data_IF_297447358500
#
_entry.id   IF_297447358500
#
_cell.length_a   1.000
_cell.length_b   1.000
_cell.length_c   1.000
_cell.angle_alpha   90.00
_cell.angle_beta   90.00
_cell.angle_gamma   90.00
#
_symmetry.space_group_name_H-M   'P 1'
#
loop_
_entity.id
_entity.type
_entity.pdbx_description
1 polymer ?
#
# COMPACT_ATOMS: atom_id res chain seq x y z
N UNK A 1 -35.40 -2.32 31.51
CA UNK A 1 -35.74 -2.14 30.13
C UNK A 1 -35.06 -1.73 28.63
N UNK A 2 -34.33 -2.85 28.88
CA UNK A 2 -34.63 -3.82 27.60
C UNK A 2 -35.53 -3.49 27.10
N UNK A 3 -35.94 -3.33 25.74
CA UNK A 3 -35.76 -3.92 24.00
C UNK A 3 -35.68 -2.94 23.35
N UNK A 4 -35.14 -3.22 21.98
CA UNK A 4 -35.59 -2.75 20.64
C UNK A 4 -34.66 -3.02 19.31
N UNK A 5 -33.36 -3.67 19.97
CA UNK A 5 -32.22 -3.42 19.25
C UNK A 5 -31.94 -5.15 18.12
N UNK A 6 -33.32 -6.17 18.28
CA UNK A 6 -33.06 -7.27 17.38
C UNK A 6 -34.29 -7.03 16.11
N UNK A 7 -35.05 -6.22 15.71
CA UNK A 7 -35.39 -6.74 14.71
C UNK A 7 -35.28 -5.16 13.64
N UNK A 8 -34.13 -4.71 13.32
CA UNK A 8 -33.29 -4.40 12.12
C UNK A 8 -32.21 -5.71 11.60
N UNK A 9 -32.73 -6.56 11.76
CA UNK A 9 -31.70 -7.83 11.47
C UNK A 9 -32.29 -8.85 10.39
N UNK A 10 -33.90 -8.57 9.86
CA UNK A 10 -35.01 -9.65 9.44
C UNK A 10 -35.42 -9.18 8.07
N UNK A 11 -35.37 -7.37 7.43
CA UNK A 11 -36.20 -7.45 6.29
C UNK A 11 -35.42 -6.99 5.21
N UNK A 12 -33.90 -7.31 5.21
CA UNK A 12 -33.55 -6.61 3.93
C UNK A 12 -32.34 -7.73 3.19
N UNK A 13 -33.32 -8.96 3.37
CA UNK A 13 -33.04 -10.38 3.14
C UNK A 13 -33.87 -11.02 2.14
N UNK A 14 -35.14 -10.22 1.16
CA UNK A 14 -36.20 -10.16 0.11
C UNK A 14 -36.25 -9.55 -0.90
N UNK A 15 -36.19 -9.86 -1.94
CA UNK A 15 -36.63 -8.75 -3.09
C UNK A 15 -35.49 -8.60 -3.64
N UNK A 16 -34.22 -9.62 -4.25
CA UNK A 16 -34.37 -9.43 -5.60
C UNK A 16 -35.02 -10.36 -6.09
N UNK A 17 -35.97 -9.35 -7.09
CA UNK A 17 -36.82 -9.97 -7.76
C UNK A 17 -37.63 -8.83 -8.66
N UNK A 18 -36.90 -8.59 -9.50
CA UNK A 18 -37.42 -8.41 -10.78
C UNK A 18 -38.60 -7.12 -10.97
N UNK A 19 -38.33 -5.98 -11.26
CA UNK A 19 -38.76 -5.22 -12.60
C UNK A 19 -38.66 -3.72 -11.85
N UNK A 20 -39.04 -2.56 -12.79
CA UNK A 20 -38.39 -1.84 -14.15
C UNK A 20 -37.81 -0.70 -13.76
N UNK A 21 -36.44 -0.53 -14.71
CA UNK A 21 -36.35 1.48 -14.68
C UNK A 21 -37.48 2.14 -14.45
N UNK A 22 -37.36 2.51 -13.38
CA UNK A 22 -38.14 3.77 -13.00
C UNK A 22 -38.02 5.27 -13.88
N UNK A 23 -38.05 5.45 -14.79
CA UNK A 23 -38.13 6.71 -15.69
C UNK A 23 -38.32 8.23 -15.24
N UNK A 24 -38.98 8.01 -13.74
CA UNK A 24 -39.12 9.22 -12.80
C UNK A 24 -38.16 10.24 -11.50
N UNK A 25 -36.56 9.24 -11.81
CA UNK A 25 -36.18 10.00 -11.13
C UNK A 25 -35.61 11.67 -11.68
N UNK A 26 -36.26 12.35 -11.50
CA UNK A 26 -35.95 13.79 -12.00
C UNK A 26 -34.80 14.37 -11.38
N UNK A 27 -34.22 15.52 -12.56
CA UNK A 27 -33.03 15.86 -12.85
C UNK A 27 -32.22 16.36 -11.91
N UNK A 28 -33.04 16.98 -10.34
CA UNK A 28 -32.26 17.40 -8.94
C UNK A 28 -32.59 15.98 -8.38
N UNK A 29 -32.89 15.58 -8.45
CA UNK A 29 -32.34 13.97 -7.39
C UNK A 29 -30.97 13.25 -8.47
N UNK A 30 -30.86 13.40 -9.23
CA UNK A 30 -30.01 12.76 -10.26
C UNK A 30 -28.75 13.59 -9.86
N UNK A 31 -29.23 15.24 -9.96
CA UNK A 31 -28.16 16.23 -10.00
C UNK A 31 -27.44 16.69 -8.37
N UNK A 32 -28.27 15.88 -7.29
CA UNK A 32 -28.12 15.71 -5.91
C UNK A 32 -27.15 14.34 -5.48
N UNK A 33 -27.37 13.09 -6.41
CA UNK A 33 -26.85 11.93 -6.69
C UNK A 33 -25.54 11.95 -7.18
N UNK A 34 -25.42 12.59 -7.70
CA UNK A 34 -24.16 13.30 -8.90
C UNK A 34 -23.28 14.30 -8.08
N UNK A 35 -23.87 15.12 -7.51
CA UNK A 35 -22.98 16.43 -6.44
C UNK A 35 -22.77 15.88 -5.46
N UNK A 36 -23.25 14.54 -5.07
CA UNK A 36 -22.88 13.48 -3.80
C UNK A 36 -21.90 12.96 -3.83
N UNK A 37 -22.00 12.21 -5.47
CA UNK A 37 -20.85 11.13 -5.91
C UNK A 37 -19.81 12.45 -6.31
N UNK A 38 -20.03 13.73 -6.97
CA UNK A 38 -18.96 14.58 -7.25
C UNK A 38 -18.32 15.51 -5.47
N UNK A 39 -18.60 15.25 -4.95
CA UNK A 39 -18.50 15.62 -3.46
C UNK A 39 -18.07 14.71 -2.87
N UNK A 40 -18.16 13.56 -2.92
CA UNK A 40 -16.97 12.34 -2.56
C UNK A 40 -15.89 12.58 -3.15
N UNK A 41 -16.00 12.63 -4.94
CA UNK A 41 -15.38 12.89 -5.29
C UNK A 41 -14.16 13.58 -5.35
N UNK A 42 -14.04 14.86 -5.14
CA UNK A 42 -13.54 16.45 -4.75
C UNK A 42 -13.00 16.04 -3.44
N UNK A 43 -13.68 15.39 -2.25
CA UNK A 43 -13.01 15.37 -0.82
C UNK A 43 -12.11 14.18 -1.57
N UNK A 44 -12.22 12.89 -2.41
CA UNK A 44 -11.13 11.76 -2.56
C UNK A 44 -10.06 12.55 -3.22
N UNK A 45 -10.59 13.48 -4.01
CA UNK A 45 -9.51 13.84 -4.95
C UNK A 45 -8.18 15.09 -4.45
N UNK A 46 -8.79 15.75 -2.71
CA UNK A 46 -7.63 16.03 -2.24
C UNK A 46 -6.53 15.39 -0.82
N UNK A 47 -7.45 14.12 -0.91
CA UNK A 47 -6.77 12.91 -0.25
C UNK A 47 -5.57 11.70 -0.90
N UNK A 48 -6.17 11.59 -2.21
CA UNK A 48 -5.56 11.13 -3.46
C UNK A 48 -4.72 12.24 -4.31
N UNK A 49 -3.29 11.82 -3.74
CA UNK A 49 -2.82 12.55 -4.47
C UNK A 49 -3.10 12.43 -5.81
N UNK A 50 -2.97 13.18 -6.73
CA UNK A 50 -3.15 13.11 -8.52
C UNK A 50 -1.83 12.20 -8.46
N UNK A 51 -2.51 10.76 -8.89
CA UNK A 51 -1.71 9.75 -9.40
C UNK A 51 -0.24 9.92 -10.32
N UNK A 52 0.64 10.71 -9.68
CA UNK A 52 1.58 11.56 -10.29
C UNK A 52 2.66 11.38 -9.23
N UNK A 53 4.07 10.88 -10.16
CA UNK A 53 5.04 10.74 -9.43
C UNK A 53 5.51 12.57 -8.72
N UNK A 54 5.98 12.43 -7.34
CA UNK A 54 6.25 13.11 -6.44
C UNK A 54 7.63 13.28 -6.26
N UNK A 55 8.58 14.25 -6.18
CA UNK A 55 9.68 14.22 -5.80
C UNK A 55 10.57 13.12 -6.28
N UNK A 56 10.52 12.48 -5.43
CA UNK A 56 11.64 11.07 -5.81
C UNK A 56 10.72 9.91 -6.07
N UNK A 57 9.60 9.54 -5.79
CA UNK A 57 8.27 8.55 -5.27
C UNK A 57 8.54 7.50 -6.40
N UNK A 58 8.70 8.09 -7.67
CA UNK A 58 9.17 7.32 -9.06
C UNK A 58 10.53 6.46 -8.71
N UNK A 59 11.14 7.63 -8.76
CA UNK A 59 12.69 7.10 -9.14
C UNK A 59 12.84 6.06 -7.56
N UNK A 60 12.55 5.86 -6.40
CA UNK A 60 12.58 5.14 -5.83
C UNK A 60 11.76 3.64 -6.16
N UNK A 61 11.02 3.85 -6.64
CA UNK A 61 10.00 2.87 -7.31
C UNK A 61 10.53 1.98 -8.75
N UNK A 62 11.18 2.80 -9.07
CA UNK A 62 12.25 1.84 -10.96
C UNK A 62 13.35 1.69 -10.07
N UNK A 63 13.98 1.90 -8.78
CA UNK A 63 15.27 1.54 -8.08
C UNK A 63 14.87 -0.04 -7.61
N UNK A 64 13.91 -0.23 -6.68
CA UNK A 64 12.82 -1.26 -6.56
C UNK A 64 12.82 -2.37 -7.30
N UNK A 65 12.81 -1.74 -8.84
CA UNK A 65 12.21 -2.43 -9.72
C UNK A 65 10.39 -3.07 -9.73
N UNK A 66 10.01 -2.01 -8.67
CA UNK A 66 8.29 -2.13 -8.41
C UNK A 66 7.45 -1.69 -10.06
N UNK A 67 7.78 -0.27 -10.75
CA UNK A 67 7.59 0.10 -11.30
C UNK A 67 7.81 -0.47 -12.43
N UNK A 68 8.71 -1.56 -13.00
CA UNK A 68 9.22 -1.97 -13.81
C UNK A 68 9.38 -1.14 -14.66
N UNK A 69 10.00 0.08 -14.85
CA UNK A 69 10.85 1.06 -15.04
C UNK A 69 12.20 0.87 -14.84
N UNK A 70 13.14 1.24 -16.05
CA UNK A 70 14.59 1.25 -15.47
C UNK A 70 14.86 2.51 -14.66
N UNK A 71 15.30 2.72 -13.36
CA UNK A 71 16.23 3.66 -13.10
C UNK A 71 16.37 5.27 -13.70
N UNK A 72 16.11 6.30 -13.88
CA UNK A 72 16.33 7.34 -14.56
C UNK A 72 17.28 8.05 -13.46
N UNK A 73 16.94 8.06 -12.33
CA UNK A 73 17.88 8.95 -11.31
C UNK A 73 18.07 8.09 -10.49
N UNK A 74 19.59 8.47 -9.56
CA UNK A 74 19.61 8.00 -8.44
C UNK A 74 19.11 8.71 -6.89
N UNK A 75 18.19 7.96 -6.05
CA UNK A 75 17.20 8.25 -5.07
C UNK A 75 18.56 8.93 -3.90
N UNK A 76 18.33 9.88 -3.13
CA UNK A 76 18.66 10.77 -2.23
C UNK A 76 18.59 9.66 -0.90
N UNK A 77 19.81 10.39 -0.10
CA UNK A 77 19.43 9.49 1.24
C UNK A 77 20.04 7.78 1.37
N UNK A 78 20.20 7.16 0.39
CA UNK A 78 21.05 5.63 0.36
C UNK A 78 22.12 5.79 0.42
N UNK A 79 22.86 5.39 1.18
CA UNK A 79 24.35 4.49 1.34
C UNK A 79 24.59 3.20 0.55
N UNK A 80 26.17 3.25 0.64
CA UNK A 80 26.48 1.59 -0.43
C UNK A 80 25.54 0.25 0.39
N UNK A 81 25.40 0.58 1.39
CA UNK A 81 24.74 -0.96 1.86
C UNK A 81 23.47 -0.68 1.91
N UNK A 82 22.73 0.20 1.37
CA UNK A 82 21.20 0.34 1.01
C UNK A 82 21.14 -0.25 -0.57
N UNK A 83 22.47 0.29 -1.30
CA UNK A 83 22.37 -0.04 -2.63
C UNK A 83 22.70 -1.47 -2.40
N UNK A 84 23.42 -2.18 -1.72
CA UNK A 84 23.45 -3.67 -2.06
C UNK A 84 22.71 -4.40 -1.60
N UNK A 85 21.65 -3.72 -0.78
CA UNK A 85 19.93 -4.58 -0.34
C UNK A 85 19.55 -4.69 -1.32
N UNK A 86 19.27 -3.34 -1.99
CA UNK A 86 18.08 -3.25 -3.23
C UNK A 86 18.87 -4.52 -4.51
N UNK A 87 20.06 -4.34 -4.93
CA UNK A 87 20.80 -5.29 -5.70
C UNK A 87 20.68 -6.85 -5.26
N UNK A 88 20.60 -6.92 -4.03
CA UNK A 88 20.34 -8.44 -3.93
C UNK A 88 18.87 -8.91 -4.29
N UNK A 89 17.86 -8.19 -4.27
CA UNK A 89 16.87 -8.62 -4.94
C UNK A 89 16.28 -7.89 -6.41
N UNK A 90 16.77 -6.45 -6.93
CA UNK A 90 16.76 -6.21 -8.33
C UNK A 90 18.32 -6.23 -8.65
N UNK A 91 18.92 -7.30 -9.01
CA UNK A 91 20.19 -7.33 -9.79
C UNK A 91 20.43 -6.55 -10.93
N UNK A 92 18.74 -6.33 -11.89
CA UNK A 92 18.44 -5.74 -13.02
C UNK A 92 18.93 -3.98 -12.74
N UNK A 93 19.02 -3.56 -11.79
CA UNK A 93 19.22 -2.21 -11.46
C UNK A 93 20.68 -1.83 -11.38
N UNK A 94 21.86 -2.96 -11.27
CA UNK A 94 23.14 -3.02 -11.18
C UNK A 94 23.55 -1.92 -12.27
N UNK A 95 23.32 -2.29 -13.53
CA UNK A 95 24.38 -1.19 -14.41
C UNK A 95 23.95 0.39 -14.36
N UNK A 96 22.98 0.53 -13.89
CA UNK A 96 22.29 1.89 -13.62
C UNK A 96 22.28 2.39 -12.22
N UNK A 97 22.51 1.91 -11.21
CA UNK A 97 23.37 1.69 -10.03
C UNK A 97 24.62 2.35 -10.20
N UNK A 98 25.31 1.37 -11.05
CA UNK A 98 27.03 1.85 -11.38
C UNK A 98 27.08 3.27 -11.73
N UNK A 99 26.35 3.02 -12.90
CA UNK A 99 26.41 4.17 -13.42
C UNK A 99 25.71 6.05 -12.78
N UNK A 100 24.71 5.41 -11.54
CA UNK A 100 24.67 6.23 -10.65
C UNK A 100 25.72 6.85 -9.68
N UNK A 101 26.63 5.95 -9.56
CA UNK A 101 27.40 5.82 -7.95
C UNK A 101 28.63 6.67 -8.91
N UNK A 102 28.83 6.47 -10.57
CA UNK A 102 30.23 7.18 -11.19
C UNK A 102 29.26 8.50 -11.73
N UNK A 103 28.70 9.17 -11.15
CA UNK A 103 27.93 10.44 -11.53
C UNK A 103 27.32 10.53 -13.27
N UNK A 104 27.18 9.98 -13.77
CA UNK A 104 26.29 9.36 -15.00
C UNK A 104 25.11 9.61 -14.80
N UNK A 105 24.63 8.96 -14.17
CA UNK A 105 22.72 9.67 -13.71
C UNK A 105 22.76 10.98 -13.33
N UNK A 106 21.39 11.74 -13.43
CA UNK A 106 21.25 12.94 -12.65
C UNK A 106 21.16 12.24 -11.33
N UNK A 107 21.57 13.21 -10.84
CA UNK A 107 20.51 12.62 -8.36
C UNK A 107 19.12 13.49 -9.20
N UNK A 108 18.55 12.98 -8.51
CA UNK A 108 17.27 13.89 -7.79
C UNK A 108 17.35 14.83 -7.21
N UNK A 109 16.95 16.49 -7.52
CA UNK A 109 17.01 17.39 -6.63
C UNK A 109 16.84 17.24 -5.29
N UNK A 110 18.29 18.02 -4.39
CA UNK A 110 18.06 18.04 -3.24
C UNK A 110 16.67 17.86 -2.34
N UNK A 111 16.44 17.03 -1.84
CA UNK A 111 15.06 17.30 -1.19
C UNK A 111 15.20 18.12 0.51
N UNK A 112 14.02 19.55 0.53
CA UNK A 112 13.94 19.36 2.02
C UNK A 112 13.33 18.31 2.37
N UNK A 113 14.31 18.03 3.39
CA UNK A 113 13.70 16.87 4.25
C UNK A 113 14.20 17.01 5.76
N UNK A 114 12.64 16.96 6.38
CA UNK A 114 12.86 17.81 7.75
C UNK A 114 13.48 16.76 8.83
N UNK A 115 13.55 17.07 10.12
CA UNK A 115 14.55 16.93 10.79
C UNK A 115 14.20 15.12 11.42
N UNK A 116 12.73 14.41 10.95
CA UNK A 116 13.07 13.02 10.67
C UNK A 116 13.52 12.16 9.91
N UNK A 117 13.96 13.15 8.74
CA UNK A 117 14.75 12.74 7.67
C UNK A 117 16.76 11.86 8.46
N UNK A 118 16.61 13.29 8.85
CA UNK A 118 18.24 13.18 9.57
C UNK A 118 17.94 11.62 10.76
N UNK A 119 17.23 12.29 11.59
CA UNK A 119 16.93 11.15 12.47
C UNK A 119 16.66 9.70 11.97
N UNK A 120 16.17 9.46 10.69
CA UNK A 120 16.23 8.19 10.33
C UNK A 120 17.30 7.80 9.57
N UNK A 121 17.92 8.50 9.07
CA UNK A 121 19.76 8.41 8.75
C UNK A 121 20.51 7.81 9.78
N UNK A 122 20.69 8.47 10.56
CA UNK A 122 21.01 8.49 11.94
C UNK A 122 20.14 6.20 12.77
N UNK A 123 19.09 6.27 12.65
CA UNK A 123 18.25 5.23 13.25
C UNK A 123 19.72 4.39 12.22
N UNK A 124 19.21 4.32 10.90
CA UNK A 124 19.55 3.72 9.86
C UNK A 124 21.14 3.23 9.85
N UNK A 125 22.08 3.66 10.23
CA UNK A 125 23.56 3.62 10.60
C UNK A 125 24.03 2.64 11.94
N UNK A 126 22.93 3.11 12.70
CA UNK A 126 22.85 2.60 14.06
C UNK A 126 21.85 0.78 13.89
N UNK A 127 20.94 0.29 13.48
CA UNK A 127 20.55 -0.40 13.40
C UNK A 127 21.17 -1.64 12.38
N UNK A 128 22.02 -1.57 11.48
CA UNK A 128 22.41 -2.50 10.67
C UNK A 128 23.78 -3.30 11.45
N UNK A 129 24.51 -2.55 12.42
CA UNK A 129 25.64 -3.89 13.08
C UNK A 129 25.04 -4.75 13.56
N UNK A 130 23.42 -4.71 14.48
CA UNK A 130 22.70 -5.55 14.44
C UNK A 130 21.93 -6.96 13.87
N UNK A 131 21.43 -6.30 12.67
CA UNK A 131 20.95 -6.82 11.39
C UNK A 131 22.17 -8.26 10.99
N UNK A 132 23.20 -7.55 11.04
CA UNK A 132 24.21 -8.93 10.96
C UNK A 132 23.93 -10.08 11.82
N UNK A 133 23.19 -10.28 13.20
CA UNK A 133 23.00 -10.77 13.57
C UNK A 133 21.39 -11.52 14.28
N UNK A 134 20.60 -11.55 13.44
CA UNK A 134 18.74 -11.85 13.61
C UNK A 134 18.34 -11.34 12.11
N UNK A 135 18.03 -12.09 11.36
CA UNK A 135 16.40 -12.82 11.58
C UNK A 135 15.34 -11.94 10.14
N UNK A 136 16.14 -11.46 9.54
CA UNK A 136 14.79 -10.50 8.42
C UNK A 136 14.60 -11.73 7.56
N UNK A 137 13.06 -11.87 7.58
CA UNK A 137 12.52 -13.36 6.97
C UNK A 137 11.94 -12.68 5.75
N UNK A 138 12.39 -12.96 4.54
CA UNK A 138 12.30 -12.86 3.10
C UNK A 138 11.55 -13.70 2.76
N UNK A 139 10.89 -14.71 3.26
CA UNK A 139 10.04 -15.99 3.25
C UNK A 139 9.11 -15.59 3.73
N UNK A 140 7.79 -15.50 3.12
CA UNK A 140 5.90 -15.57 3.53
C UNK A 140 5.72 -17.18 3.25
N UNK A 141 4.68 -16.90 4.54
CA UNK A 141 3.61 -18.58 4.09
C UNK A 141 2.26 -17.76 4.59
N UNK A 142 1.11 -18.55 3.84
CA UNK A 142 -0.35 -17.72 3.68
C UNK A 142 -1.02 -19.55 4.76
N UNK A 143 -1.74 -19.09 5.56
CA UNK A 143 -1.86 -20.19 6.51
C UNK A 143 -3.44 -19.51 6.93
N UNK A 144 -3.87 -18.46 6.42
CA UNK A 144 -5.51 -18.34 6.38
C UNK A 144 -6.54 -18.96 5.72
N UNK A 145 -7.60 -18.51 5.97
CA UNK A 145 -8.83 -19.31 5.44
C UNK A 145 -9.29 -18.82 4.15
N UNK A 146 -9.78 -19.65 3.06
CA UNK A 146 -10.41 -18.97 1.40
C UNK A 146 -11.53 -18.92 1.97
N UNK A 147 -11.69 -17.42 1.86
CA UNK A 147 -13.21 -16.78 2.27
C UNK A 147 -13.33 -15.88 0.85
N UNK A 148 -14.50 -15.55 0.13
CA UNK A 148 -14.71 -14.69 -1.29
C UNK A 148 -13.64 -13.63 -1.71
N UNK A 149 -13.39 -12.77 -0.45
CA UNK A 149 -12.44 -11.93 -0.52
C UNK A 149 -11.13 -11.97 0.33
N UNK A 150 -10.11 -11.78 0.36
CA UNK A 150 -9.13 -11.85 1.46
C UNK A 150 -8.03 -10.69 1.11
N UNK A 151 -8.04 -9.99 2.54
CA UNK A 151 -7.20 -8.62 2.61
C UNK A 151 -5.76 -9.16 3.26
N UNK A 152 -4.54 -9.00 2.28
CA UNK A 152 -3.56 -9.11 2.57
C UNK A 152 -2.46 -7.52 3.23
N UNK A 153 -2.78 -7.31 4.18
CA UNK A 153 -2.32 -6.24 5.23
C UNK A 153 -0.22 -6.05 5.59
N UNK A 154 -0.22 -5.22 5.11
CA UNK A 154 1.61 -4.50 5.32
C UNK A 154 1.60 -3.00 6.67
N UNK A 155 1.96 -3.56 7.52
CA UNK A 155 2.31 -2.53 8.80
C UNK A 155 3.10 -1.53 8.41
N UNK A 156 3.33 -0.22 8.93
CA UNK A 156 4.42 0.82 9.15
C UNK A 156 6.21 0.58 9.45
N UNK A 157 6.90 1.62 9.12
CA UNK A 157 8.07 1.61 10.09
C UNK A 157 8.01 1.08 11.47
N UNK A 158 8.90 0.49 12.34
CA UNK A 158 8.60 0.38 13.87
C UNK A 158 7.60 -0.26 14.27
N UNK A 159 6.32 -0.73 13.80
CA UNK A 159 5.10 -0.70 14.50
C UNK A 159 5.02 -2.43 14.55
N UNK A 160 4.85 -2.69 16.23
CA UNK A 160 4.63 -3.91 16.96
C UNK A 160 3.81 -4.76 16.15
N UNK A 161 3.27 -5.90 16.48
CA UNK A 161 2.04 -6.47 16.47
C UNK A 161 2.23 -6.80 14.75
N UNK A 162 1.21 -8.00 14.39
CA UNK A 162 0.99 -8.19 12.95
C UNK A 162 0.56 -7.33 12.42
N UNK A 163 -0.18 -6.25 12.59
CA UNK A 163 -1.04 -5.59 12.20
C UNK A 163 -0.34 -4.51 11.97
N UNK A 164 0.49 -3.65 12.84
CA UNK A 164 0.42 -2.41 13.38
C UNK A 164 -0.48 -2.14 14.78
N UNK A 165 -0.01 -0.90 15.30
CA UNK A 165 -0.83 -0.38 16.31
C UNK A 165 -1.25 1.21 15.62
N UNK A 166 -1.31 1.84 14.77
CA UNK A 166 -1.85 2.67 13.83
C UNK A 166 -2.84 2.55 13.07
N UNK A 167 -2.79 2.51 11.92
CA UNK A 167 -3.41 2.51 10.99
C UNK A 167 -3.99 1.31 10.67
N UNK A 168 -3.61 0.08 11.00
CA UNK A 168 -3.70 -1.43 10.65
C UNK A 168 -4.91 -1.83 11.69
N UNK A 169 -4.75 -1.79 13.08
CA UNK A 169 -5.88 -2.06 13.71
C UNK A 169 -7.25 -1.87 13.18
N UNK A 170 -7.42 -0.82 13.04
CA UNK A 170 -8.53 0.13 12.28
C UNK A 170 -8.99 -0.41 11.02
N UNK A 171 -7.97 -0.31 10.18
CA UNK A 171 -8.01 -1.05 8.83
C UNK A 171 -8.77 -2.48 8.59
N UNK A 172 -7.94 -3.33 9.43
CA UNK A 172 -8.20 -4.90 9.26
C UNK A 172 -9.21 -5.34 10.18
N UNK A 173 -10.10 -4.67 11.18
CA UNK A 173 -10.91 -5.21 11.74
C UNK A 173 -12.01 -4.55 11.33
N UNK A 174 -13.36 -5.34 12.11
CA UNK A 174 -14.91 -5.28 11.44
C UNK A 174 -15.19 -5.71 9.86
N UNK A 175 -14.33 -6.37 9.53
CA UNK A 175 -14.92 -7.42 8.29
C UNK A 175 -16.11 -7.90 8.36
N UNK A 176 -16.90 -8.15 7.46
CA UNK A 176 -17.92 -9.48 7.73
C UNK A 176 -17.09 -10.61 7.33
N UNK A 177 -18.15 -11.87 7.43
CA UNK A 177 -17.41 -13.34 7.20
C UNK A 177 -17.41 -13.77 6.11
N UNK A 178 -17.24 -12.85 4.88
CA UNK A 178 -16.84 -12.98 3.50
C UNK A 178 -15.48 -12.79 3.64
N UNK A 179 -14.89 -12.14 3.88
CA UNK A 179 -13.55 -11.77 4.08
C UNK A 179 -13.00 -12.25 5.39
N UNK A 180 -11.52 -12.69 4.83
CA UNK A 180 -10.13 -13.01 5.90
C UNK A 180 -9.20 -11.61 5.65
N UNK A 181 -8.48 -11.43 6.48
CA UNK A 181 -7.76 -10.26 7.02
C UNK A 181 -6.45 -11.21 6.93
N UNK A 182 -5.07 -10.80 6.51
CA UNK A 182 -3.98 -11.34 6.77
C UNK A 182 -2.82 -10.66 6.99
N UNK A 183 -2.27 -10.65 7.70
CA UNK A 183 -0.60 -10.13 8.02
C UNK A 183 0.38 -10.47 6.71
N UNK A 184 1.63 -9.06 6.64
CA UNK A 184 2.24 -9.94 6.00
C UNK A 184 3.58 -9.41 7.27
N UNK A 185 3.76 -11.01 7.74
CA UNK A 185 4.89 -10.87 8.91
C UNK A 185 6.65 -10.44 8.40
N UNK A 186 6.97 -9.34 8.51
CA UNK A 186 8.07 -8.97 8.23
C UNK A 186 8.13 -8.31 9.00
N UNK A 187 9.90 -7.90 9.40
CA UNK A 187 10.53 -6.93 9.76
C UNK A 187 10.74 -5.16 9.36
N UNK A 188 9.72 -4.66 10.39
CA UNK A 188 9.70 -3.00 9.73
C UNK A 188 10.61 -1.87 10.19
N UNK A 189 12.22 -2.41 9.94
CA UNK A 189 13.18 -1.39 10.16
C UNK A 189 13.27 -0.54 9.32
N UNK A 190 14.39 0.73 10.09
CA UNK A 190 14.56 1.73 9.35
C UNK A 190 15.37 1.21 7.94
N UNK A 191 16.01 0.45 8.30
CA UNK A 191 16.95 -0.36 6.91
C UNK A 191 16.11 -0.50 6.18
N UNK A 192 15.00 -1.29 6.66
CA UNK A 192 14.18 -1.71 5.14
C UNK A 192 13.61 -1.20 4.26
N UNK A 193 13.36 0.57 5.13
CA UNK A 193 12.81 1.43 4.51
C UNK A 193 13.70 2.11 3.32
N UNK A 194 15.37 1.50 3.61
CA UNK A 194 16.41 2.27 3.01
C UNK A 194 16.95 0.87 1.55
N UNK A 195 16.11 0.02 2.18
CA UNK A 195 16.08 -1.19 1.20
C UNK A 195 14.55 -1.41 0.39
N UNK A 196 13.75 0.19 0.62
CA UNK A 196 12.90 0.20 -0.31
C UNK A 196 11.50 -1.19 -0.22
N UNK A 197 11.67 -1.46 1.21
CA UNK A 197 10.41 -2.26 1.76
C UNK A 197 10.85 -3.87 1.18
N UNK A 198 12.06 -4.09 0.17
CA UNK A 198 11.87 -5.12 -0.88
C UNK A 198 12.16 -6.61 0.22
N UNK A 199 12.72 -6.69 1.49
CA UNK A 199 12.95 -7.87 1.91
C UNK A 199 11.17 -8.24 2.79
N UNK A 200 10.21 -7.20 3.16
CA UNK A 200 9.36 -7.62 3.31
C UNK A 200 7.92 -7.70 1.82
N UNK A 201 8.72 -7.37 0.55
CA UNK A 201 8.02 -7.29 -0.46
C UNK A 201 8.29 -8.42 -0.60
N UNK A 202 9.42 -9.75 -0.28
CA UNK A 202 9.19 -10.92 -1.09
C UNK A 202 8.07 -11.92 0.22
N UNK A 203 8.00 -11.61 1.06
CA UNK A 203 7.06 -11.75 2.14
C UNK A 203 5.99 -11.51 1.60
N UNK A 204 5.01 -10.72 1.01
CA UNK A 204 3.95 -10.63 0.64
C UNK A 204 4.16 -10.93 -0.64
N UNK A 205 5.06 -11.03 -1.28
CA UNK A 205 5.05 -11.86 -2.90
C UNK A 205 4.88 -13.36 -2.54
N UNK A 206 5.36 -13.71 -1.18
CA UNK A 206 4.95 -15.31 -1.13
C UNK A 206 3.85 -15.61 -0.29
N UNK A 207 3.22 -15.11 0.42
CA UNK A 207 1.84 -14.90 0.89
C UNK A 207 0.80 -14.74 -0.22
N UNK A 208 0.83 -13.58 -1.34
CA UNK A 208 0.03 -13.76 -2.33
C UNK A 208 0.16 -14.83 -3.13
N UNK A 209 1.04 -15.17 -3.74
CA UNK A 209 1.30 -16.38 -4.79
C UNK A 209 0.66 -17.91 -4.17
N UNK A 210 1.14 -17.95 -2.08
CA UNK A 210 0.12 -19.28 -1.35
C UNK A 210 -1.22 -19.00 -1.58
N UNK A 211 -1.62 -17.54 -1.34
CA UNK A 211 -3.06 -17.44 -1.26
C UNK A 211 -4.18 -17.48 -2.70
N UNK A 212 -3.63 -16.98 -3.67
CA UNK A 212 -3.80 -17.42 -5.05
C UNK A 212 -3.96 -19.23 -5.40
N UNK A 213 -2.92 -19.57 -5.09
CA UNK A 213 -2.97 -20.83 -4.77
C UNK A 213 -4.24 -21.87 -4.63
N UNK A 214 -3.75 -21.38 -3.24
CA UNK A 214 -4.54 -22.07 -1.93
C UNK A 214 -6.32 -21.82 -2.58
N UNK A 215 -6.41 -20.52 -2.40
CA UNK A 215 -7.71 -19.80 -2.90
C UNK A 215 -7.96 -19.84 -4.07
N UNK A 216 -8.21 -20.30 -5.15
CA UNK A 216 -8.38 -19.84 -6.68
C UNK A 216 -10.00 -19.32 -6.83
N UNK A 217 -10.73 -19.31 -6.19
CA UNK A 217 -12.06 -18.51 -6.34
C UNK A 217 -12.42 -16.86 -5.66
N UNK A 218 -10.75 -16.64 -4.35
CA UNK A 218 -10.76 -15.73 -3.72
C UNK A 218 -10.69 -14.68 -4.51
N UNK A 219 -11.07 -12.77 -4.34
CA UNK A 219 -10.43 -11.78 -4.36
C UNK A 219 -9.48 -11.50 -3.61
N UNK A 220 -8.44 -10.86 -4.14
CA UNK A 220 -7.54 -10.71 -3.31
C UNK A 220 -7.31 -9.17 -3.33
N UNK A 221 -7.40 -9.08 -2.05
CA UNK A 221 -7.02 -7.20 -1.61
C UNK A 221 -5.60 -6.78 -1.29
N UNK A 222 -5.05 -6.16 -1.69
CA UNK A 222 -3.45 -5.66 -0.85
C UNK A 222 -3.49 -4.40 -0.56
N UNK A 223 -3.20 -3.77 0.86
CA UNK A 223 -2.95 -3.08 1.15
C UNK A 223 -1.83 -2.87 2.21
N UNK A 224 -1.28 -1.54 2.52
CA UNK A 224 -0.33 -1.00 3.51
C UNK A 224 0.07 0.53 3.54
N UNK A 225 0.39 0.71 4.45
CA UNK A 225 1.24 1.94 5.41
C UNK A 225 2.32 2.16 5.73
N UNK A 226 2.40 3.26 4.68
CA UNK A 226 4.02 3.97 5.03
C UNK A 226 4.73 3.21 4.33
N UNK A 227 6.48 2.03 5.18
CA UNK A 227 6.84 0.89 4.32
C UNK A 227 6.22 0.22 3.90
N UNK A 228 4.92 -0.29 4.50
CA UNK A 228 3.69 -1.11 4.20
C UNK A 228 3.25 -0.88 2.54
N UNK A 229 3.04 0.21 2.35
CA UNK A 229 2.76 1.10 1.30
C UNK A 229 4.09 0.20 -0.60
N UNK A 230 4.67 0.43 0.48
CA UNK A 230 6.33 -0.24 -0.54
C UNK A 230 6.45 -2.04 -0.58
N UNK A 231 6.33 -2.72 0.91
CA UNK A 231 6.22 -4.11 0.78
C UNK A 231 4.42 -4.60 -0.17
N UNK A 232 3.94 -3.79 -0.43
CA UNK A 232 2.93 -4.58 -0.84
C UNK A 232 3.11 -4.11 -2.51
N UNK A 233 3.27 -2.91 -3.13
CA UNK A 233 3.76 -2.76 -4.37
C UNK A 233 4.82 -3.85 -4.70
N UNK A 234 5.42 -3.86 -3.96
CA UNK A 234 6.87 -4.96 -4.40
C UNK A 234 6.21 -6.29 -4.37
N UNK A 235 5.38 -6.74 -3.30
CA UNK A 235 4.57 -8.12 -3.44
C UNK A 235 4.02 -8.44 -4.90
N UNK A 236 3.14 -7.83 -5.08
CA UNK A 236 2.47 -7.41 -6.23
C UNK A 236 3.38 -7.50 -7.39
N UNK A 237 4.64 -6.82 -7.86
CA UNK A 237 5.39 -6.41 -8.69
C UNK A 237 6.51 -7.74 -9.01
N UNK A 238 6.43 -8.16 -8.64
CA UNK A 238 7.63 -9.49 -8.20
C UNK A 238 6.35 -10.72 -7.98
N UNK A 239 5.38 -10.94 -7.86
CA UNK A 239 4.51 -11.70 -8.03
C UNK A 239 4.76 -12.60 -9.51
N UNK A 240 4.17 -13.64 -9.53
CA UNK A 240 3.89 -14.41 -11.14
C UNK A 240 2.50 -13.82 -11.70
N UNK A 241 2.04 -13.76 -13.03
CA UNK A 241 1.18 -13.06 -13.68
C UNK A 241 -0.18 -13.79 -12.93
N UNK A 242 0.37 -15.07 -12.89
CA UNK A 242 -1.51 -16.25 -12.47
C UNK A 242 -1.38 -15.47 -10.93
N UNK A 243 -0.82 -14.95 -9.65
CA UNK A 243 -1.34 -14.67 -8.64
C UNK A 243 -1.65 -13.24 -8.56
N UNK A 244 -0.72 -12.19 -9.73
CA UNK A 244 -1.45 -11.11 -9.98
C UNK A 244 -2.89 -11.07 -10.08
N UNK A 245 -3.39 -11.99 -11.55
CA UNK A 245 -4.42 -11.93 -11.50
C UNK A 245 -5.67 -12.01 -10.72
N UNK A 246 -5.39 -12.31 -9.33
CA UNK A 246 -6.13 -12.51 -8.08
C UNK A 246 -6.51 -11.12 -7.84
N UNK A 247 -5.40 -10.39 -7.82
CA UNK A 247 -5.46 -8.84 -7.05
C UNK A 247 -6.15 -8.19 -7.97
N UNK A 248 -7.52 -7.52 -6.85
CA UNK A 248 -8.33 -7.35 -7.61
C UNK A 248 -8.29 -5.61 -7.36
N UNK A 249 -8.13 -4.91 -6.16
CA UNK A 249 -7.26 -3.78 -5.90
C UNK A 249 -6.11 -3.37 -4.94
N UNK A 250 -6.16 -2.93 -5.02
CA UNK A 250 -4.67 -2.10 -4.16
C UNK A 250 -5.18 -0.79 -2.99
N UNK A 251 -5.31 -0.40 -2.03
CA UNK A 251 -5.02 0.76 -1.44
C UNK A 251 -4.48 0.82 -0.52
N UNK A 252 -3.74 2.01 -0.50
CA UNK A 252 -2.42 2.37 0.22
C UNK A 252 -2.30 3.70 1.06
N UNK A 253 -1.80 4.14 1.85
CA UNK A 253 -1.76 5.12 2.51
C UNK A 253 -0.22 5.32 2.97
N UNK A 254 0.00 7.02 2.98
CA UNK A 254 1.38 7.58 3.22
C UNK A 254 2.47 6.62 2.28
N UNK A 255 2.21 6.52 0.93
CA UNK A 255 2.84 5.78 0.38
C UNK A 255 4.04 6.35 -0.45
N UNK A 256 5.68 6.10 -0.17
CA UNK A 256 6.70 6.87 -1.13
C UNK A 256 6.79 6.17 -2.26
N UNK A 257 5.97 5.59 -2.99
CA UNK A 257 5.78 5.12 -4.30
C UNK A 257 4.61 5.84 -5.09
N UNK A 258 4.55 6.60 -4.70
CA UNK A 258 3.32 7.75 -4.98
C UNK A 258 3.59 7.75 -6.46
N UNK A 259 2.07 7.44 -7.28
CA UNK A 259 2.75 8.00 -8.67
C UNK A 259 2.76 6.62 -9.06
N UNK A 260 3.77 6.03 -9.26
CA UNK A 260 4.55 5.02 -9.31
C UNK A 260 3.10 3.64 -10.25
N UNK A 261 3.65 3.71 -11.27
CA UNK A 261 3.09 2.07 -11.49
C UNK A 261 3.37 1.02 -10.72
N UNK A 262 2.46 -0.06 -10.71
CA UNK A 262 3.54 -1.68 -10.01
C UNK A 262 3.56 -2.42 -11.19
N UNK A 263 4.49 -3.19 -11.18
CA UNK A 263 5.05 -3.92 -12.94
C UNK A 263 4.32 -4.83 -12.61
N UNK A 264 3.43 -4.99 -14.07
CA UNK A 264 2.34 -6.14 -14.61
C UNK A 264 1.47 -6.02 -13.95
N UNK A 265 0.84 -4.87 -13.44
CA UNK A 265 -0.58 -4.72 -12.83
C UNK A 265 -1.20 -3.65 -12.92
N UNK A 266 -2.47 -3.92 -13.77
CA UNK A 266 -3.24 -2.82 -14.38
C UNK A 266 -4.56 -2.51 -13.59
N UNK A 267 -4.88 -3.67 -12.26
CA UNK A 267 -5.54 -3.44 -11.31
C UNK A 267 -6.29 -1.85 -10.43
N UNK A 268 -6.83 -1.49 -10.19
CA UNK A 268 -7.34 -0.46 -9.83
C UNK A 268 -6.38 -0.04 -7.91
N UNK A 269 -5.75 1.16 -8.48
CA UNK A 269 -4.70 1.15 -7.09
C UNK A 269 -5.08 2.33 -6.87
N UNK A 270 -5.41 3.01 -5.41
CA UNK A 270 -5.62 4.08 -4.64
C UNK A 270 -4.81 4.47 -3.60
N UNK A 271 -4.01 5.80 -3.97
CA UNK A 271 -3.05 5.69 -2.57
C UNK A 271 -3.71 7.30 -1.98
N UNK A 272 -3.89 6.95 -1.05
CA UNK A 272 -3.94 8.12 0.10
C UNK A 272 -2.77 9.25 0.65
N UNK A 273 -2.43 10.19 -0.01
CA UNK A 273 -1.43 10.72 0.47
C UNK A 273 -1.47 12.61 0.75
N UNK A 274 -1.79 12.73 1.39
CA UNK A 274 -2.31 13.92 1.64
C UNK A 274 -1.21 14.72 1.10
N UNK A 275 -1.35 16.00 0.89
CA UNK A 275 -0.71 17.52 0.19
C UNK A 275 0.78 17.55 0.84
N UNK A 276 0.32 17.63 2.61
CA UNK A 276 1.48 18.00 3.13
C UNK A 276 2.97 16.67 3.72
N UNK A 277 2.16 15.24 3.17
CA UNK A 277 2.91 14.09 3.37
C UNK A 277 4.19 13.90 2.74
N UNK A 278 5.49 14.05 3.66
CA UNK A 278 6.27 14.61 2.64
C UNK A 278 7.20 13.09 2.71
N UNK A 279 6.27 11.56 3.10
CA UNK A 279 6.63 10.44 3.15
C UNK A 279 5.93 10.27 1.19
N UNK A 280 5.13 10.38 0.95
CA UNK A 280 4.23 10.16 -0.54
C UNK A 280 5.66 11.18 -1.63
N UNK A 281 6.13 11.88 -1.22
CA UNK A 281 7.49 12.49 -1.88
C UNK A 281 8.51 11.38 -1.91
N UNK A 282 8.52 10.42 -1.34
CA UNK A 282 9.87 9.48 -1.48
C UNK A 282 11.20 10.25 -0.33
N UNK A 283 10.01 11.14 0.67
CA UNK A 283 11.51 11.41 1.40
C UNK A 283 11.07 10.50 2.73
N UNK A 284 11.50 10.45 3.92
CA UNK A 284 11.45 10.04 5.58
C UNK A 284 11.29 11.11 6.42
N UNK A 285 10.26 12.29 5.63
CA UNK A 285 9.57 13.18 6.42
C UNK A 285 7.91 12.83 7.11
N UNK A 286 8.54 12.40 8.41
CA UNK A 286 6.83 11.87 9.29
C UNK A 286 6.56 13.61 9.86
N UNK A 287 5.44 14.37 8.41
CA UNK A 287 4.67 15.23 8.80
C UNK A 287 3.36 14.78 9.78
N UNK A 288 2.92 15.95 10.42
CA UNK A 288 1.81 15.58 11.50
C UNK A 288 0.58 14.78 10.18
N UNK A 289 0.77 15.33 8.88
CA UNK A 289 -0.37 14.43 7.56
C UNK A 289 0.20 12.86 7.60
N UNK A 290 1.17 12.53 7.69
CA UNK A 290 1.87 11.64 7.85
C UNK A 290 1.17 10.45 8.66
N UNK A 291 1.25 11.19 9.86
CA UNK A 291 0.77 10.73 11.15
C UNK A 291 -0.66 10.12 11.22
N UNK A 292 -1.86 11.28 10.17
CA UNK A 292 -2.98 11.55 10.54
C UNK A 292 -4.06 10.81 10.01
N UNK A 293 -3.77 9.99 9.03
CA UNK A 293 -4.53 8.77 8.19
C UNK A 293 -5.10 7.96 9.31
N UNK A 294 -4.80 7.13 10.49
CA UNK A 294 -5.83 6.49 11.80
C UNK A 294 -6.90 7.16 12.10
N UNK A 295 -6.37 8.63 12.06
CA UNK A 295 -7.43 9.61 12.71
C UNK A 295 -8.42 10.48 12.39
N UNK A 296 -8.90 9.98 11.06
CA UNK A 296 -9.32 10.53 9.96
C UNK A 296 -10.39 10.03 8.58
N UNK A 297 -10.63 10.21 8.03
CA UNK A 297 -11.96 9.34 7.32
C UNK A 297 -10.84 8.55 6.43
N UNK A 298 -9.85 8.55 6.43
CA UNK A 298 -8.68 7.59 5.12
C UNK A 298 -9.26 6.34 5.03
N UNK A 299 -8.94 5.83 6.34
CA UNK A 299 -8.96 3.91 6.67
C UNK A 299 -10.52 3.94 6.77
N UNK A 300 -11.31 4.22 6.47
CA UNK A 300 -13.04 4.32 6.32
C UNK A 300 -13.14 4.38 4.75
N UNK A 301 -13.13 5.48 4.05
CA UNK A 301 -12.96 5.52 2.73
C UNK A 301 -12.35 4.21 1.91
N UNK A 302 -10.79 3.97 1.74
CA UNK A 302 -10.33 2.76 1.86
C UNK A 302 -11.06 1.44 2.26
N UNK A 303 -11.57 1.19 2.96
CA UNK A 303 -12.52 0.18 3.34
C UNK A 303 -13.66 0.26 2.35
N UNK A 304 -14.24 1.32 2.07
CA UNK A 304 -15.40 1.27 1.36
C UNK A 304 -14.85 0.88 -0.18
N UNK A 305 -13.88 1.46 -0.67
CA UNK A 305 -13.38 1.38 -2.23
C UNK A 305 -13.14 -0.50 -2.27
N UNK A 306 -12.19 -1.12 -1.13
CA UNK A 306 -12.23 -2.16 -1.13
C UNK A 306 -13.30 -3.45 -1.12
N UNK A 307 -14.28 -3.04 -0.29
CA UNK A 307 -15.62 -3.28 -0.24
C UNK A 307 -16.77 -2.99 -1.80
N UNK A 308 -16.53 -1.98 -2.64
CA UNK A 308 -16.72 -1.50 -3.84
C UNK A 308 -15.89 -2.56 -4.67
N UNK A 309 -14.70 -2.57 -4.61
CA UNK A 309 -14.34 -3.35 -6.18
C UNK A 309 -14.43 -5.03 -5.96
N UNK A 310 -15.38 -5.45 -3.97
CA UNK A 310 -15.44 -7.12 -3.78
C UNK A 310 -17.08 -6.96 -4.77
N UNK A 311 -17.78 -6.22 -5.11
CA UNK A 311 -18.91 -6.27 -5.10
C UNK A 311 -19.11 -6.64 -6.33
N UNK A 312 -17.86 -5.77 -7.21
CA UNK A 312 -18.26 -6.01 -9.32
C UNK A 312 -17.01 -7.17 -9.14
#
# INVERSE_FOLDING_TARGET
MKTNAIYIVAFLANLCSSTPIDTSVNQAQRAQVAASAWAIDRNLTRLIGLNECKAQSCALADAAGSSGLPPKALPEGANDDDYKCILKYNPSAEPLLKRALAGELPKVPKQDTGASTELFKYLNSWQRPQERRSGETDKGSYTGKCTPNILIFSKGTLEPTSYGITLGPGFTSGWDSTWTTYPVEYQPTVAGDFCLGLPGGMVARDILTQAAAKCPTSKIFMSGYSQGAMVVRNGIAYASPAAKSHVKGVVVFGDPFQGSPIKGYDGPLVTFCKPDDGVCGGNFELSGAHLSYPFDDSSAKGKALLKKWAAS
#
